data_IF_284942519023
#
_entry.id   IF_284942519023
#
_cell.length_a   1.000
_cell.length_b   1.000
_cell.length_c   1.000
_cell.angle_alpha   90.00
_cell.angle_beta   90.00
_cell.angle_gamma   90.00
#
_symmetry.space_group_name_H-M   'P 1'
#
loop_
_entity.id
_entity.type
_entity.pdbx_description
1 polymer ?
#
# COMPACT_ATOMS: atom_id res chain seq x y z
N UNK A 1 0.26 11.38 -7.81
CA UNK A 1 0.65 10.56 -6.83
C UNK A 1 1.60 9.63 -6.91
N UNK A 2 2.58 8.76 -6.97
CA UNK A 2 3.50 7.65 -6.83
C UNK A 2 4.48 8.04 -6.27
N UNK A 3 4.74 7.18 -4.89
CA UNK A 3 5.48 6.56 -3.93
C UNK A 3 6.69 5.11 -4.45
N UNK A 4 7.56 5.04 -4.22
CA UNK A 4 8.13 3.70 -4.61
C UNK A 4 8.64 3.45 -3.08
N UNK A 5 7.39 2.36 -2.43
CA UNK A 5 8.00 1.48 -0.98
C UNK A 5 9.23 0.56 -0.99
N UNK A 6 9.56 -0.36 -2.08
CA UNK A 6 10.80 -0.96 -2.32
C UNK A 6 10.95 -1.45 -3.88
N UNK A 7 12.02 -1.05 -3.59
CA UNK A 7 12.67 -1.24 -4.76
C UNK A 7 14.16 -2.42 -5.12
N UNK A 8 13.83 -3.51 -4.74
CA UNK A 8 15.67 -4.63 -4.84
C UNK A 8 15.01 -4.86 -6.31
N UNK A 9 16.69 -5.48 -6.49
CA UNK A 9 16.53 -6.78 -7.67
C UNK A 9 15.80 -7.54 -7.83
N UNK A 10 14.59 -7.66 -8.93
CA UNK A 10 13.80 -7.91 -9.21
C UNK A 10 12.32 -8.28 -8.35
N UNK A 11 12.21 -6.94 -7.64
CA UNK A 11 11.21 -6.80 -6.77
C UNK A 11 10.59 -5.57 -6.89
N UNK A 12 9.55 -4.60 -7.35
CA UNK A 12 9.02 -3.24 -6.65
C UNK A 12 7.80 -3.42 -6.02
N UNK A 13 7.63 -2.35 -5.17
CA UNK A 13 5.96 -2.15 -4.55
C UNK A 13 5.72 -0.41 -4.30
N UNK A 14 4.84 0.08 -5.12
CA UNK A 14 4.51 1.21 -5.16
C UNK A 14 3.28 1.76 -4.94
N UNK A 15 2.78 2.94 -4.11
CA UNK A 15 1.63 3.38 -3.76
C UNK A 15 1.43 4.16 -4.74
N UNK A 16 0.46 4.04 -5.37
CA UNK A 16 -0.04 5.02 -6.78
C UNK A 16 -1.68 5.40 -6.21
N UNK A 17 -2.52 6.61 -6.68
CA UNK A 17 -3.22 7.07 -7.36
C UNK A 17 -3.03 6.61 -8.66
N UNK A 18 -2.52 6.93 -9.50
CA UNK A 18 -2.57 6.82 -11.04
C UNK A 18 -2.87 5.69 -11.84
N UNK A 19 -2.93 4.58 -10.62
CA UNK A 19 -3.23 3.04 -11.39
C UNK A 19 -4.78 3.35 -12.30
N UNK A 20 -5.59 2.40 -12.81
CA UNK A 20 -6.74 2.11 -13.16
C UNK A 20 -7.75 2.25 -12.06
N UNK A 21 -7.16 1.22 -11.62
CA UNK A 21 -7.96 0.55 -10.00
C UNK A 21 -8.02 1.59 -8.71
N UNK A 22 -7.24 2.67 -8.67
CA UNK A 22 -7.25 3.35 -8.10
C UNK A 22 -8.57 4.52 -7.86
N UNK A 23 -9.26 4.78 -6.57
CA UNK A 23 -9.80 6.23 -6.95
C UNK A 23 -9.20 7.14 -6.61
N UNK A 24 -9.88 8.23 -7.16
CA UNK A 24 -9.33 10.10 -6.37
C UNK A 24 -9.31 9.58 -5.08
N UNK A 25 -7.96 10.13 -4.77
CA UNK A 25 -7.67 9.89 -2.98
C UNK A 25 -7.68 8.86 -2.59
N UNK A 26 -7.41 7.70 -3.15
CA UNK A 26 -7.38 6.59 -2.54
C UNK A 26 -6.65 5.65 -3.48
N UNK A 27 -5.23 6.09 -2.71
CA UNK A 27 -3.98 5.61 -3.13
C UNK A 27 -4.40 3.37 -3.29
N UNK A 28 -3.72 2.85 -4.57
CA UNK A 28 -3.47 1.51 -4.25
C UNK A 28 -1.55 1.05 -4.45
N UNK A 29 -1.54 0.08 -3.49
CA UNK A 29 -0.64 -0.49 -3.58
C UNK A 29 -0.54 -1.59 -4.54
N UNK A 30 0.44 -1.33 -5.49
CA UNK A 30 1.15 -2.12 -6.87
C UNK A 30 2.22 -2.63 -6.37
N UNK A 31 2.13 -4.24 -6.42
CA UNK A 31 3.70 -4.96 -6.35
C UNK A 31 3.84 -5.67 -7.46
N UNK A 32 5.00 -5.65 -8.33
CA UNK A 32 5.77 -6.70 -8.75
C UNK A 32 7.02 -7.34 -8.56
N UNK A 33 6.76 -8.33 -8.34
CA UNK A 33 8.11 -9.23 -7.60
C UNK A 33 7.66 -10.66 -8.32
N UNK A 34 9.01 -11.03 -8.21
CA UNK A 34 8.91 -12.53 -8.86
C UNK A 34 7.69 -13.49 -8.59
N UNK A 35 7.84 -13.63 -7.16
CA UNK A 35 6.98 -14.61 -6.46
C UNK A 35 5.48 -14.04 -6.10
N UNK A 36 5.60 -12.43 -6.75
CA UNK A 36 3.89 -11.53 -6.24
C UNK A 36 3.85 -10.49 -7.27
N UNK A 37 2.45 -10.55 -7.59
CA UNK A 37 2.34 -9.87 -8.68
C UNK A 37 0.60 -8.49 -8.63
N UNK A 38 0.33 -8.09 -8.35
CA UNK A 38 -0.77 -7.54 -8.19
C UNK A 38 -0.92 -5.90 -7.62
N UNK A 39 -2.29 -5.76 -7.82
CA UNK A 39 -2.57 -4.27 -7.12
C UNK A 39 -3.38 -4.44 -5.83
N UNK A 40 -3.20 -3.81 -4.55
CA UNK A 40 -3.95 -4.17 -3.72
C UNK A 40 -4.47 -3.04 -3.12
N UNK A 41 -5.81 -3.07 -2.52
CA UNK A 41 -6.46 -2.38 -1.49
C UNK A 41 -6.02 -2.37 0.16
N UNK A 42 -5.88 -1.77 1.06
CA UNK A 42 -5.21 -1.77 1.89
C UNK A 42 -5.94 -3.20 2.98
N UNK A 43 -7.59 -3.66 2.60
CA UNK A 43 -7.37 -5.16 3.23
C UNK A 43 -7.39 -5.98 2.35
N UNK A 44 -6.91 -6.01 1.68
CA UNK A 44 -6.13 -7.22 0.52
C UNK A 44 -5.46 -7.92 0.97
N UNK A 45 -5.25 -9.21 0.63
CA UNK A 45 -4.12 -10.46 1.30
C UNK A 45 -3.10 -10.39 0.12
N UNK A 46 -1.97 -10.03 0.42
CA UNK A 46 -0.76 -10.58 0.13
C UNK A 46 -0.45 -11.99 0.04
N UNK A 47 -0.16 -12.96 -0.63
CA UNK A 47 0.66 -14.32 -0.47
C UNK A 47 2.06 -14.28 -0.51
N UNK A 48 2.79 -13.86 0.75
CA UNK A 48 4.88 -13.79 0.40
C UNK A 48 4.99 -15.02 -0.27
N UNK A 49 5.76 -15.42 -0.12
CA UNK A 49 7.07 -16.55 -0.57
C UNK A 49 6.82 -17.67 0.18
N UNK A 50 6.92 -17.81 1.40
CA UNK A 50 6.25 -18.98 2.41
C UNK A 50 4.97 -19.15 2.54
N UNK A 51 3.87 -18.65 1.65
CA UNK A 51 2.63 -19.32 1.64
C UNK A 51 1.70 -17.93 2.59
N UNK A 52 2.12 -17.24 3.55
CA UNK A 52 2.22 -16.44 4.71
C UNK A 52 0.90 -15.97 3.58
N UNK A 53 0.11 -15.35 4.50
CA UNK A 53 -1.02 -14.26 4.38
C UNK A 53 -0.47 -12.87 5.00
N UNK A 54 -0.25 -12.18 4.55
CA UNK A 54 -0.20 -10.47 5.06
C UNK A 54 -0.97 -9.68 4.65
N UNK A 55 -1.91 -8.76 5.48
CA UNK A 55 -2.75 -7.52 4.68
C UNK A 55 -1.33 -6.63 4.17
N UNK A 56 -2.31 -6.21 2.81
CA UNK A 56 -1.37 -5.17 2.34
C UNK A 56 -1.33 -3.58 3.56
N UNK A 57 -2.09 -3.23 4.03
CA UNK A 57 -2.00 -2.40 4.65
C UNK A 57 -0.68 -2.69 6.00
N UNK A 58 -0.77 -4.27 6.48
CA UNK A 58 0.50 -4.27 7.17
C UNK A 58 2.34 -3.83 6.80
N UNK A 59 2.01 -4.45 5.03
CA UNK A 59 2.75 -3.81 4.46
C UNK A 59 3.20 -2.42 3.95
N UNK A 60 2.17 -1.56 3.60
CA UNK A 60 2.70 -0.39 4.17
C UNK A 60 2.92 0.47 5.40
N UNK A 61 2.36 -0.11 6.34
CA UNK A 61 2.76 0.39 7.50
C UNK A 61 3.71 -0.21 8.35
N UNK A 62 4.36 -1.45 7.91
CA UNK A 62 6.04 -1.86 8.44
C UNK A 62 6.78 -0.68 7.38
N UNK A 63 6.59 -0.53 6.31
CA UNK A 63 7.57 0.18 5.48
C UNK A 63 7.51 1.56 6.22
N UNK A 64 6.61 1.98 6.46
CA UNK A 64 6.21 3.48 6.68
C UNK A 64 6.87 3.70 8.37
N UNK A 65 7.08 2.78 9.01
CA UNK A 65 7.65 2.97 10.31
C UNK A 65 9.66 2.66 10.35
N UNK A 66 10.03 2.43 8.66
CA UNK A 66 11.56 2.61 8.69
C UNK A 66 11.83 3.96 8.89
N UNK A 67 13.30 3.99 9.12
CA UNK A 67 13.68 5.35 9.67
C UNK A 67 14.03 5.95 7.77
N UNK A 68 14.21 7.35 8.07
CA UNK A 68 14.51 8.00 6.58
C UNK A 68 13.54 7.95 5.60
N UNK A 69 12.05 7.99 5.87
CA UNK A 69 11.22 8.36 5.15
C UNK A 69 10.56 9.83 4.73
N UNK A 70 10.27 9.88 3.63
CA UNK A 70 10.52 11.52 3.36
C UNK A 70 8.76 12.38 3.70
N UNK A 71 8.88 13.02 3.63
CA UNK A 71 7.12 13.44 4.22
C UNK A 71 6.11 12.90 3.28
N UNK A 72 6.26 13.06 2.45
CA UNK A 72 5.70 13.06 0.53
C UNK A 72 4.92 11.49 1.10
N UNK A 73 6.32 10.41 1.54
CA UNK A 73 6.12 8.83 1.21
C UNK A 73 5.11 8.35 2.77
N UNK A 74 5.34 9.18 3.54
CA UNK A 74 4.39 9.33 5.14
C UNK A 74 3.18 9.56 4.61
N UNK A 75 2.76 10.43 4.01
CA UNK A 75 1.43 11.29 3.80
C UNK A 75 1.03 10.25 2.63
N UNK A 76 1.21 9.45 1.70
CA UNK A 76 0.96 8.55 0.90
C UNK A 76 0.65 7.00 1.81
N UNK A 77 1.55 6.92 2.37
CA UNK A 77 0.93 5.97 3.53
C UNK A 77 -0.15 5.73 4.72
N UNK A 78 -0.08 7.42 5.18
CA UNK A 78 -1.55 7.52 5.73
C UNK A 78 -2.75 7.32 4.84
N UNK A 79 -2.60 8.40 3.86
CA UNK A 79 -3.74 8.19 2.94
C UNK A 79 -3.78 6.62 2.64
N UNK A 80 -3.10 5.71 2.00
CA UNK A 80 -3.63 4.31 1.61
C UNK A 80 -3.93 3.60 3.66
N UNK A 81 -3.71 4.00 4.75
CA UNK A 81 -3.88 3.34 5.54
C UNK A 81 -5.61 3.81 6.29
N UNK A 82 -5.95 5.02 6.18
CA UNK A 82 -6.94 5.95 6.48
C UNK A 82 -8.38 5.56 5.79
N UNK A 83 -8.16 4.50 4.57
CA UNK A 83 -9.23 4.50 3.92
C UNK A 83 -9.43 2.85 4.86
N UNK A 84 -9.28 2.30 6.02
CA UNK A 84 -9.42 1.39 6.46
C UNK A 84 -10.52 1.85 7.46
N UNK A 85 -10.75 3.38 7.88
CA UNK A 85 -11.41 3.70 9.04
C UNK A 85 -12.74 3.51 7.83
N UNK A 86 -13.99 3.07 8.49
CA UNK A 86 -15.33 3.41 8.18
C UNK A 86 -15.18 4.48 7.56
N UNK A 87 -16.35 4.81 7.01
CA UNK A 87 -16.71 5.73 6.79
C UNK A 87 -17.57 6.13 8.17
N UNK A 88 -17.22 7.40 8.91
CA UNK A 88 -17.96 7.66 10.77
C UNK A 88 -19.18 8.40 9.79
N UNK A 89 -19.99 7.40 8.87
CA UNK A 89 -21.57 7.99 8.99
C UNK A 89 -21.67 8.19 10.60
N UNK A 90 -22.12 9.46 10.86
CA UNK A 90 -23.31 9.37 11.50
C UNK A 90 -24.09 9.39 11.90
N UNK A 91 -24.73 8.22 12.80
CA UNK A 91 -25.63 8.23 13.14
C UNK A 91 -26.51 9.38 13.78
N UNK A 92 -26.92 9.79 13.50
CA UNK A 92 -28.26 10.66 13.82
C UNK A 92 -29.44 10.12 14.33
#
# INVERSE_FOLDING_TARGET
>A
MRVVLMQEDGGSAVLTDEHEAASPGRPVLVVEAADVRGVFRPRDLITGPGGEQIHAVSVVMGWASEDGRLPEELAAAHAFVSQLAPCASASE
#
